data_IF_437962502472
#
_entry.id   IF_437962502472
#
_cell.length_a   1.000
_cell.length_b   1.000
_cell.length_c   1.000
_cell.angle_alpha   90.00
_cell.angle_beta   90.00
_cell.angle_gamma   90.00
#
_symmetry.space_group_name_H-M   'P 1'
#
loop_
_entity.id
_entity.type
_entity.pdbx_description
1 polymer ?
#
# COMPACT_ATOMS: atom_id res chain seq x y z
N UNK A 1 -26.75 12.69 -15.33
CA UNK A 1 -27.29 14.07 -15.24
C UNK A 1 -26.06 15.14 -15.09
N UNK A 2 -24.93 16.04 -15.92
CA UNK A 2 -23.88 16.65 -15.18
C UNK A 2 -24.72 17.76 -14.28
N UNK A 3 -24.31 18.19 -13.41
CA UNK A 3 -24.06 19.26 -12.65
C UNK A 3 -23.66 20.72 -13.50
N UNK A 4 -24.22 21.64 -13.62
CA UNK A 4 -24.00 22.36 -14.22
C UNK A 4 -22.60 23.59 -13.18
N UNK A 5 -21.57 23.39 -13.68
CA UNK A 5 -20.19 24.24 -12.89
C UNK A 5 -20.88 25.16 -12.64
N UNK A 6 -20.66 25.96 -11.53
CA UNK A 6 -20.86 27.19 -10.95
C UNK A 6 -20.08 27.89 -11.34
N UNK A 7 -20.36 29.20 -12.05
CA UNK A 7 -19.41 30.35 -12.48
C UNK A 7 -19.53 31.34 -12.16
N UNK A 8 -19.17 31.69 -10.68
CA UNK A 8 -18.80 32.80 -10.39
C UNK A 8 -17.70 33.40 -9.57
N UNK A 9 -17.43 34.51 -10.14
CA UNK A 9 -15.81 34.78 -9.40
C UNK A 9 -15.32 34.52 -8.73
N UNK A 10 -14.95 33.58 -8.72
CA UNK A 10 -13.61 32.82 -7.39
C UNK A 10 -12.84 31.12 -7.58
N UNK A 11 -11.87 31.20 -7.03
CA UNK A 11 -10.63 30.01 -7.58
C UNK A 11 -12.10 28.87 -7.69
N UNK A 12 -11.74 27.63 -8.64
CA UNK A 12 -12.76 26.87 -8.64
C UNK A 12 -12.06 25.50 -7.79
N UNK A 13 -12.84 24.95 -7.12
CA UNK A 13 -11.84 23.54 -6.33
C UNK A 13 -11.72 22.43 -7.35
N UNK A 14 -10.22 21.89 -7.30
CA UNK A 14 -10.29 20.76 -8.49
C UNK A 14 -10.49 19.39 -7.46
N UNK A 15 -10.98 18.58 -7.97
CA UNK A 15 -11.14 17.10 -7.43
C UNK A 15 -9.85 16.83 -7.22
N UNK A 16 -8.95 15.88 -6.65
CA UNK A 16 -7.66 15.19 -6.72
C UNK A 16 -8.80 13.87 -5.72
N UNK A 17 -8.18 12.74 -6.39
CA UNK A 17 -8.22 11.52 -5.66
C UNK A 17 -8.12 11.06 -4.68
N UNK A 18 -7.11 11.87 -4.12
CA UNK A 18 -6.39 11.63 -2.88
C UNK A 18 -6.93 12.72 -1.98
N UNK A 19 -7.69 13.78 -2.59
CA UNK A 19 -8.44 14.51 -1.70
C UNK A 19 -9.57 15.07 -2.37
N UNK A 20 -10.49 14.51 -1.32
CA UNK A 20 -12.37 14.64 -1.07
C UNK A 20 -12.75 16.05 -1.21
N UNK A 21 -13.61 16.53 -2.08
CA UNK A 21 -14.52 17.41 -2.17
C UNK A 21 -14.98 17.78 -0.43
N UNK A 22 -14.49 19.08 -0.26
CA UNK A 22 -15.14 19.48 1.05
C UNK A 22 -16.70 19.39 1.29
N UNK A 23 -17.52 19.28 2.35
CA UNK A 23 -19.03 18.92 2.31
C UNK A 23 -19.64 20.04 2.12
N UNK A 24 -19.11 21.31 2.90
CA UNK A 24 -19.69 22.96 2.37
C UNK A 24 -19.53 22.82 1.00
N UNK A 25 -18.81 22.29 0.05
CA UNK A 25 -18.89 22.75 -1.44
C UNK A 25 -19.64 22.19 -1.96
N UNK A 26 -19.99 20.69 -1.55
CA UNK A 26 -20.56 19.76 -2.80
C UNK A 26 -22.33 20.68 -2.48
N UNK A 27 -22.62 20.88 -3.75
CA UNK A 27 -24.25 21.61 -4.09
C UNK A 27 -25.13 20.04 -3.79
N UNK A 28 -24.71 18.41 -3.46
CA UNK A 28 -25.61 18.12 -3.56
C UNK A 28 -25.99 17.88 -1.84
N UNK A 29 -24.91 18.55 -0.62
CA UNK A 29 -25.90 18.28 0.30
C UNK A 29 -26.60 19.61 0.45
N UNK A 30 -26.91 20.75 -0.27
CA UNK A 30 -28.00 21.60 0.07
C UNK A 30 -29.38 20.93 -0.58
N UNK A 31 -28.90 19.92 -1.29
CA UNK A 31 -30.19 19.76 -1.83
C UNK A 31 -31.08 19.46 -0.88
N UNK A 32 -32.96 20.10 -1.00
CA UNK A 32 -33.79 20.01 0.16
C UNK A 32 -34.64 19.09 -0.48
N UNK A 33 -34.49 17.48 -1.74
CA UNK A 33 -35.75 17.07 -1.78
C UNK A 33 -36.02 15.74 -1.20
N UNK A 34 -37.12 15.56 -0.84
CA UNK A 34 -38.24 14.34 -0.26
C UNK A 34 -37.57 12.88 -0.29
N UNK A 35 -36.98 12.96 -1.75
CA UNK A 35 -36.01 11.34 -1.26
C UNK A 35 -35.17 11.38 -0.57
N UNK A 36 -34.38 12.78 -0.70
CA UNK A 36 -32.71 12.77 0.51
C UNK A 36 -33.17 12.54 1.18
N UNK A 37 -34.04 13.00 1.95
CA UNK A 37 -34.49 13.61 3.26
C UNK A 37 -35.03 11.59 3.90
N UNK A 38 -35.51 11.40 3.36
CA UNK A 38 -36.31 9.52 3.23
C UNK A 38 -35.06 9.10 3.69
N UNK A 39 -34.05 9.46 2.46
CA UNK A 39 -32.51 8.36 2.59
C UNK A 39 -32.02 8.47 4.03
N UNK A 40 -31.65 9.90 4.00
CA UNK A 40 -30.84 10.18 5.17
C UNK A 40 -31.43 9.46 6.61
N UNK A 41 -32.74 9.58 6.82
CA UNK A 41 -33.92 9.43 7.94
C UNK A 41 -33.45 7.07 8.24
N UNK A 42 -33.69 7.14 7.25
CA UNK A 42 -33.29 5.64 6.99
C UNK A 42 -32.03 5.16 6.88
N UNK A 43 -30.65 5.60 6.89
CA UNK A 43 -29.29 5.72 6.86
C UNK A 43 -29.08 6.26 8.66
N UNK A 44 -29.52 7.27 9.43
CA UNK A 44 -30.01 7.83 10.69
C UNK A 44 -30.40 6.89 11.75
N UNK A 45 -31.73 6.36 11.63
CA UNK A 45 -32.29 5.16 12.04
C UNK A 45 -31.35 3.83 12.07
N UNK A 46 -30.69 3.48 11.40
CA UNK A 46 -29.71 2.40 11.24
C UNK A 46 -28.65 2.53 12.03
N UNK A 47 -28.16 3.64 11.77
CA UNK A 47 -27.09 4.32 12.54
C UNK A 47 -27.65 4.51 13.85
N UNK A 48 -28.53 4.98 14.54
CA UNK A 48 -29.03 4.96 15.88
C UNK A 48 -29.37 3.34 16.53
N UNK A 49 -29.81 2.68 16.06
CA UNK A 49 -30.20 1.09 16.47
C UNK A 49 -28.88 0.44 16.25
N UNK A 50 -27.99 0.47 15.36
CA UNK A 50 -26.57 0.01 15.42
C UNK A 50 -25.69 0.93 17.30
N UNK A 51 -25.89 2.02 17.43
CA UNK A 51 -25.05 2.55 18.48
C UNK A 51 -26.03 2.23 19.28
N UNK A 52 -27.36 1.75 19.72
CA UNK A 52 -28.20 1.60 21.17
C UNK A 52 -27.73 0.09 21.28
N UNK A 53 -27.93 -0.76 20.06
CA UNK A 53 -27.11 -2.13 20.52
C UNK A 53 -25.82 -2.28 20.98
N UNK A 54 -25.00 -1.41 20.85
CA UNK A 54 -23.35 -1.18 21.08
C UNK A 54 -23.20 -0.97 22.41
N UNK A 55 -23.82 0.15 22.76
CA UNK A 55 -24.35 0.76 24.30
C UNK A 55 -24.54 0.01 25.21
N UNK A 56 -25.75 -0.80 24.87
CA UNK A 56 -26.06 -1.83 25.71
C UNK A 56 -25.11 -2.67 25.81
N UNK A 57 -24.86 -3.45 25.45
CA UNK A 57 -23.73 -4.62 25.39
C UNK A 57 -22.70 -3.66 26.34
N UNK A 58 -22.25 -2.51 25.77
CA UNK A 58 -21.49 -1.82 26.39
C UNK A 58 -21.20 -1.59 28.06
N UNK A 59 -22.41 -1.27 28.37
CA UNK A 59 -23.07 -0.95 29.87
C UNK A 59 -23.52 -1.99 30.48
N UNK A 60 -23.45 -3.26 30.17
CA UNK A 60 -23.47 -4.29 30.95
C UNK A 60 -22.96 -4.63 32.25
N UNK A 61 -22.91 -4.57 33.04
CA UNK A 61 -22.22 -4.44 34.51
C UNK A 61 -21.35 -6.36 34.71
N UNK A 62 -22.22 -6.91 34.02
CA UNK A 62 -21.46 -8.52 34.00
C UNK A 62 -20.76 -8.97 33.01
N UNK A 63 -20.09 -7.84 32.16
CA UNK A 63 -19.58 -8.21 30.97
C UNK A 63 -18.56 -8.63 31.38
N UNK A 64 -18.19 -9.87 30.73
CA UNK A 64 -16.45 -10.24 30.97
C UNK A 64 -15.65 -10.46 29.86
N UNK A 65 -16.23 -10.64 28.06
CA UNK A 65 -15.81 -10.61 27.23
C UNK A 65 -15.68 -9.70 26.52
N UNK A 66 -14.79 -9.56 25.27
CA UNK A 66 -14.78 -8.21 23.97
C UNK A 66 -15.97 -8.28 23.64
N UNK A 67 -16.85 -7.23 23.23
CA UNK A 67 -17.93 -7.13 22.09
C UNK A 67 -17.47 -7.29 20.70
N UNK A 68 -17.77 -8.33 20.41
CA UNK A 68 -17.56 -8.65 18.74
C UNK A 68 -18.39 -8.16 17.85
N UNK A 69 -17.73 -6.82 16.93
CA UNK A 69 -18.02 -6.20 15.88
C UNK A 69 -18.47 -6.83 14.72
N UNK A 70 -19.92 -7.81 14.17
CA UNK A 70 -20.20 -8.48 13.00
C UNK A 70 -19.42 -7.84 11.78
N UNK A 71 -19.24 -6.45 11.66
CA UNK A 71 -18.58 -5.38 10.45
C UNK A 71 -17.13 -5.60 10.51
N UNK A 72 -16.47 -6.03 11.40
CA UNK A 72 -14.96 -6.16 11.28
C UNK A 72 -14.83 -7.41 10.58
N UNK A 73 -16.31 -8.53 11.29
CA UNK A 73 -15.51 -10.02 10.85
C UNK A 73 -16.01 -10.06 9.69
N UNK A 74 -16.84 -9.55 8.61
CA UNK A 74 -17.51 -9.49 7.76
C UNK A 74 -16.10 -8.77 6.79
N UNK A 75 -15.25 -7.72 7.32
CA UNK A 75 -14.64 -7.32 6.60
C UNK A 75 -13.19 -7.75 6.67
N UNK A 76 -13.04 -8.55 7.84
CA UNK A 76 -11.46 -9.58 7.51
C UNK A 76 -12.15 -10.34 6.30
N UNK A 77 -12.99 -11.32 6.89
CA UNK A 77 -13.79 -12.64 5.75
C UNK A 77 -14.03 -12.13 4.06
N UNK A 78 -14.19 -10.55 3.82
CA UNK A 78 -14.10 -10.08 2.63
C UNK A 78 -12.30 -10.10 2.32
N UNK A 79 -11.45 -9.46 2.45
CA UNK A 79 -10.43 -9.95 2.52
C UNK A 79 -9.50 -10.86 2.28
N UNK A 80 -10.27 -11.87 3.23
CA UNK A 80 -9.51 -13.31 3.04
C UNK A 80 -10.83 -14.00 1.89
N UNK A 81 -11.45 -13.72 1.89
CA UNK A 81 -12.84 -14.78 0.65
C UNK A 81 -12.24 -14.09 -0.62
N UNK A 82 -11.02 -13.92 -0.73
CA UNK A 82 -10.69 -13.36 -2.40
C UNK A 82 -11.07 -14.09 -3.78
N UNK A 83 -10.85 -15.68 -3.90
CA UNK A 83 -11.08 -16.81 -4.50
C UNK A 83 -11.86 -17.08 -5.21
N UNK A 84 -13.13 -17.21 -4.75
CA UNK A 84 -14.31 -17.42 -5.03
C UNK A 84 -15.09 -16.45 -5.40
N UNK A 85 -14.59 -15.28 -5.92
CA UNK A 85 -15.33 -14.34 -6.29
C UNK A 85 -14.34 -13.77 -7.58
N UNK A 86 -13.22 -14.18 -7.74
CA UNK A 86 -12.10 -14.36 -8.72
C UNK A 86 -12.56 -14.62 -10.07
N UNK A 87 -12.42 -13.96 -11.25
CA UNK A 87 -12.50 -14.24 -12.56
C UNK A 87 -11.50 -14.02 -13.75
N UNK A 88 -11.39 -15.18 -14.01
CA UNK A 88 -10.02 -15.34 -14.94
C UNK A 88 -10.81 -14.83 -16.16
N UNK A 89 -9.83 -13.45 -16.38
CA UNK A 89 -10.10 -12.39 -17.36
C UNK A 89 -8.87 -12.95 -18.08
N UNK A 90 -8.74 -11.82 -19.40
CA UNK A 90 -7.38 -11.73 -20.11
C UNK A 90 -6.52 -10.55 -19.65
N UNK A 91 -7.30 -9.78 -18.84
CA UNK A 91 -6.84 -8.49 -18.26
C UNK A 91 -6.27 -8.39 -17.08
N UNK A 92 -6.36 -9.27 -16.28
CA UNK A 92 -5.91 -9.94 -14.87
C UNK A 92 -5.34 -10.59 -15.39
N UNK A 93 -5.32 -11.66 -16.30
CA UNK A 93 -4.10 -12.48 -16.39
C UNK A 93 -2.65 -11.70 -16.89
N UNK A 94 -2.60 -10.53 -17.54
CA UNK A 94 -2.24 -9.36 -18.42
C UNK A 94 -1.72 -8.89 -16.98
N UNK A 95 -2.06 -8.45 -16.01
CA UNK A 95 -1.42 -7.81 -14.99
C UNK A 95 -1.11 -8.06 -13.96
N UNK A 96 -1.30 -9.94 -13.68
CA UNK A 96 -0.43 -10.36 -13.20
C UNK A 96 0.55 -11.08 -13.81
N UNK A 97 0.41 -10.72 -14.68
CA UNK A 97 2.13 -11.85 -15.78
C UNK A 97 3.00 -10.44 -15.27
N UNK A 98 2.48 -9.76 -15.59
CA UNK A 98 3.60 -8.12 -15.91
C UNK A 98 3.50 -7.71 -14.58
N UNK A 99 2.96 -7.59 -12.95
CA UNK A 99 3.65 -7.69 -11.33
C UNK A 99 4.25 -8.92 -10.99
N UNK A 100 3.76 -10.19 -11.65
CA UNK A 100 4.19 -11.02 -10.61
C UNK A 100 5.51 -11.20 -11.74
N UNK A 101 6.22 -11.43 -13.01
CA UNK A 101 6.71 -12.11 -13.49
C UNK A 101 7.87 -10.28 -13.93
N UNK A 102 7.60 -9.29 -14.23
CA UNK A 102 8.31 -8.04 -14.47
C UNK A 102 9.28 -7.98 -13.54
N UNK A 103 8.77 -7.71 -12.19
CA UNK A 103 10.18 -7.38 -11.15
C UNK A 103 10.76 -8.97 -11.25
N UNK A 104 11.14 -10.30 -11.57
CA UNK A 104 11.85 -10.74 -11.50
C UNK A 104 12.86 -10.58 -12.36
N UNK A 105 12.48 -10.98 -13.64
CA UNK A 105 13.20 -10.42 -14.85
C UNK A 105 13.87 -9.20 -14.90
N UNK A 106 13.24 -8.12 -14.63
CA UNK A 106 14.07 -7.07 -14.41
C UNK A 106 15.00 -6.94 -12.81
N UNK A 107 14.77 -7.29 -12.03
CA UNK A 107 16.03 -7.72 -10.81
C UNK A 107 16.88 -8.71 -11.56
N UNK A 108 16.79 -9.91 -12.13
CA UNK A 108 17.79 -10.62 -12.79
C UNK A 108 18.79 -9.91 -13.81
N UNK A 109 17.83 -9.15 -15.06
CA UNK A 109 18.85 -8.46 -16.21
C UNK A 109 19.54 -7.77 -14.93
N UNK A 110 19.46 -7.14 -14.31
CA UNK A 110 20.32 -5.66 -13.81
C UNK A 110 21.21 -6.51 -12.88
N UNK A 111 21.16 -7.76 -11.71
CA UNK A 111 22.12 -8.92 -11.61
C UNK A 111 23.09 -9.20 -12.61
N UNK A 112 22.43 -9.77 -13.67
CA UNK A 112 23.08 -10.60 -14.36
C UNK A 112 23.85 -9.81 -14.91
N UNK A 113 23.86 -8.59 -15.61
CA UNK A 113 24.69 -7.21 -15.92
C UNK A 113 25.67 -6.61 -15.08
N UNK A 114 25.67 -6.80 -13.95
CA UNK A 114 26.60 -6.84 -12.47
C UNK A 114 27.64 -7.44 -12.33
N UNK A 115 26.95 -8.87 -12.59
CA UNK A 115 28.02 -10.08 -12.84
C UNK A 115 28.93 -10.30 -13.63
N UNK A 116 28.41 -10.19 -14.46
CA UNK A 116 29.14 -10.32 -15.99
C UNK A 116 30.38 -9.03 -16.13
N UNK A 117 30.41 -7.41 -15.27
CA UNK A 117 30.92 -6.93 -15.23
C UNK A 117 32.18 -6.71 -14.28
N UNK A 118 31.76 -7.45 -13.42
CA UNK A 118 32.82 -7.78 -12.35
C UNK A 118 33.83 -9.17 -12.56
N UNK A 119 32.99 -10.31 -13.56
CA UNK A 119 33.57 -11.35 -14.37
C UNK A 119 34.46 -10.60 -15.45
N UNK A 120 34.25 -9.65 -15.93
CA UNK A 120 35.18 -9.03 -16.92
C UNK A 120 36.65 -8.44 -16.43
N UNK A 121 36.20 -8.18 -15.41
CA UNK A 121 37.42 -6.66 -14.47
C UNK A 121 38.14 -7.76 -13.88
N UNK A 122 37.79 -9.17 -13.35
CA UNK A 122 38.69 -10.21 -12.83
C UNK A 122 39.49 -10.82 -13.77
N UNK A 123 38.72 -11.18 -15.22
CA UNK A 123 39.67 -11.66 -15.92
C UNK A 123 40.99 -10.68 -16.38
N UNK A 124 40.71 -9.03 -16.70
CA UNK A 124 41.87 -8.02 -16.92
C UNK A 124 42.63 -7.91 -15.88
N UNK A 125 42.62 -8.37 -14.79
CA UNK A 125 43.48 -8.25 -13.87
C UNK A 125 43.18 -6.85 -12.80
N UNK A 126 42.53 -6.46 -13.15
CA UNK A 126 42.07 -5.15 -12.68
C UNK A 126 41.23 -5.51 -11.29
N UNK A 127 40.95 -6.41 -10.99
CA UNK A 127 40.45 -6.90 -9.33
C UNK A 127 40.84 -8.09 -8.66
N UNK A 128 41.81 -7.82 -7.98
CA UNK A 128 42.22 -9.00 -6.93
C UNK A 128 41.36 -8.41 -5.55
N UNK A 129 41.02 -9.98 -5.54
CA UNK A 129 40.60 -10.68 -4.10
C UNK A 129 40.84 -10.20 -2.83
N UNK A 130 40.14 -8.42 -2.76
CA UNK A 130 39.96 -8.87 -1.36
C UNK A 130 38.39 -8.67 -0.46
N UNK A 131 38.37 -10.15 0.29
CA UNK A 131 37.79 -10.76 0.66
C UNK A 131 37.08 -9.94 2.28
N UNK A 132 37.13 -9.00 2.43
CA UNK A 132 36.43 -8.20 3.28
C UNK A 132 35.98 -6.86 3.03
N UNK A 133 36.25 -6.21 2.13
CA UNK A 133 35.56 -4.76 1.59
C UNK A 133 34.83 -4.80 0.32
N UNK A 134 33.51 -4.82 0.15
CA UNK A 134 32.47 -4.68 -1.25
C UNK A 134 33.69 -4.21 -1.79
N UNK A 135 33.64 -4.72 -3.64
CA UNK A 135 34.03 -4.44 -4.31
C UNK A 135 34.39 -2.74 -4.20
N UNK A 136 34.57 -1.43 -4.05
CA UNK A 136 34.26 -0.16 -4.49
C UNK A 136 34.22 -0.17 -5.88
N UNK A 137 33.42 -0.46 -6.46
CA UNK A 137 33.45 0.14 -8.02
C UNK A 137 33.80 1.65 -8.11
N UNK A 138 34.84 2.26 -8.09
CA UNK A 138 34.80 3.58 -8.59
C UNK A 138 33.71 3.52 -10.09
N UNK A 139 32.76 4.06 -9.43
CA UNK A 139 31.86 4.82 -10.64
C UNK A 139 32.29 6.20 -11.59
N UNK A 140 32.53 5.75 -12.55
CA UNK A 140 33.13 6.49 -13.45
C UNK A 140 31.69 7.94 -13.15
N UNK A 141 32.51 8.83 -12.24
CA UNK A 141 31.18 10.01 -12.03
C UNK A 141 30.62 10.80 -12.92
N UNK A 142 29.35 10.49 -12.81
CA UNK A 142 28.22 10.96 -14.00
C UNK A 142 26.91 11.02 -13.00
N UNK A 143 26.87 12.11 -12.53
CA UNK A 143 24.92 12.18 -11.92
C UNK A 143 24.90 10.89 -10.21
N UNK A 144 24.61 12.28 -9.21
CA UNK A 144 24.01 11.47 -7.84
C UNK A 144 22.42 12.09 -7.80
N UNK A 145 22.15 11.34 -7.05
CA UNK A 145 20.48 11.71 -6.87
C UNK A 145 19.52 10.72 -7.47
N UNK A 146 19.53 9.17 -7.45
CA UNK A 146 18.23 9.02 -7.19
C UNK A 146 17.72 7.08 -6.43
N UNK A 147 19.16 6.69 -6.36
CA UNK A 147 19.03 5.45 -6.15
C UNK A 147 19.22 5.07 -4.56
N UNK A 148 19.09 6.35 -3.81
CA UNK A 148 19.43 6.20 -2.21
C UNK A 148 18.24 5.12 -1.23
N UNK A 149 17.19 5.44 -1.92
CA UNK A 149 15.62 5.08 -0.95
C UNK A 149 15.30 4.08 -0.83
N UNK A 150 16.15 2.84 -1.90
CA UNK A 150 15.50 1.40 -1.91
C UNK A 150 16.61 0.34 -1.15
N UNK A 151 17.66 0.78 -1.00
CA UNK A 151 18.46 -0.05 -0.50
C UNK A 151 18.47 0.13 1.32
N UNK A 152 18.08 0.78 1.59
CA UNK A 152 18.11 0.39 3.47
C UNK A 152 17.44 -0.37 3.89
N UNK A 153 16.21 -0.82 3.36
CA UNK A 153 15.11 -2.12 3.99
C UNK A 153 15.70 -3.29 3.37
N UNK A 154 16.51 -3.37 2.11
CA UNK A 154 16.84 -4.84 2.17
C UNK A 154 18.52 -5.51 3.45
N UNK A 155 19.27 -3.84 3.44
CA UNK A 155 20.11 -4.02 4.85
C UNK A 155 19.84 -4.71 5.99
N UNK A 156 18.77 -4.15 6.62
CA UNK A 156 18.23 -4.26 8.16
C UNK A 156 17.74 -5.86 8.43
N UNK A 157 17.74 -6.54 7.34
CA UNK A 157 17.73 -8.36 7.52
C UNK A 157 18.93 -8.99 7.41
N UNK A 158 19.77 -8.31 7.25
CA UNK A 158 20.94 -8.86 7.53
C UNK A 158 22.10 -8.63 8.21
N UNK A 159 21.45 -7.73 9.18
CA UNK A 159 22.28 -6.99 10.37
C UNK A 159 22.64 -8.24 11.37
N UNK A 160 21.16 -8.71 11.81
CA UNK A 160 20.74 -9.71 12.47
C UNK A 160 20.93 -11.17 12.89
N UNK A 161 21.45 -11.38 11.54
CA UNK A 161 21.80 -13.14 11.59
C UNK A 161 23.32 -12.98 11.58
N UNK A 162 24.32 -11.91 11.66
CA UNK A 162 25.64 -12.21 11.95
C UNK A 162 25.72 -11.58 13.48
N UNK A 163 25.25 -11.01 14.44
CA UNK A 163 24.98 -10.34 15.75
C UNK A 163 24.85 -11.86 16.46
N UNK A 164 24.42 -12.89 15.98
CA UNK A 164 23.86 -14.41 16.67
C UNK A 164 25.16 -15.26 16.55
N UNK A 165 25.98 -15.09 15.86
CA UNK A 165 27.06 -15.88 15.47
C UNK A 165 28.43 -15.73 16.76
N UNK A 166 28.50 -14.35 17.14
CA UNK A 166 29.65 -13.85 17.96
C UNK A 166 29.41 -14.12 19.40
N UNK A 167 28.30 -14.77 19.87
CA UNK A 167 27.99 -14.91 21.70
C UNK A 167 28.68 -16.34 21.20
N UNK A 168 28.99 -17.53 20.91
CA UNK A 168 29.23 -18.97 20.96
C UNK A 168 30.66 -19.08 21.21
N UNK A 169 31.45 -18.13 21.47
CA UNK A 169 32.79 -17.96 21.59
C UNK A 169 33.38 -17.19 22.75
N UNK A 170 33.53 -17.62 24.21
CA UNK A 170 33.76 -16.98 24.94
C UNK A 170 33.72 -18.32 26.39
#
# INVERSE_FOLDING_TARGET
>A
MAVPSLSGSGFSYQLVPLAPLPPQLDPANYDASPKKHQSEAKHLAIRAHLKCQYLLQLNDPCRTHHIEDPAITQWTYAKANVYPNFRVNPKTSLLGALFGIGPITFWWYIFKKDRDYREKLIKEGNCLLSSHEWCAVKLPTGSPLQFCFLCTVASGLFQNKCFLLRKKKG
#
